data_IF_739601000545
#
_entry.id   IF_739601000545
#
_cell.length_a   1.000
_cell.length_b   1.000
_cell.length_c   1.000
_cell.angle_alpha   90.00
_cell.angle_beta   90.00
_cell.angle_gamma   90.00
#
_symmetry.space_group_name_H-M   'P 1'
#
loop_
_entity.id
_entity.type
_entity.pdbx_description
1 polymer ?
#
# COMPACT_ATOMS: atom_id res chain seq x y z
N UNK A 1 -4.25 -22.30 17.27
CA UNK A 1 -4.95 -22.11 16.01
C UNK A 1 -3.99 -21.11 15.23
N UNK A 2 -2.78 -21.25 15.03
CA UNK A 2 -2.13 -20.49 14.52
C UNK A 2 -2.44 -20.45 12.89
N UNK A 3 -3.27 -19.91 12.48
CA UNK A 3 -4.07 -19.22 11.05
C UNK A 3 -3.13 -18.83 10.55
N UNK A 4 -2.60 -19.61 9.23
CA UNK A 4 -1.63 -19.83 8.26
C UNK A 4 -2.05 -18.36 7.53
N UNK A 5 -1.84 -17.29 8.21
CA UNK A 5 -1.72 -15.73 7.38
C UNK A 5 -0.56 -15.42 6.57
N UNK A 6 -0.36 -16.00 5.24
CA UNK A 6 0.34 -15.61 4.27
C UNK A 6 0.37 -14.42 4.27
N UNK A 7 1.03 -13.67 5.07
CA UNK A 7 1.09 -11.93 4.97
C UNK A 7 1.86 -11.93 3.54
N UNK A 8 1.72 -10.95 2.70
CA UNK A 8 1.75 -10.45 1.26
C UNK A 8 2.20 -8.85 2.02
N UNK A 9 3.13 -8.86 0.55
CA UNK A 9 3.55 -7.03 0.83
C UNK A 9 3.42 -6.90 0.11
N UNK A 10 2.57 -5.66 -1.06
CA UNK A 10 2.88 -4.92 -2.10
C UNK A 10 2.97 -3.43 -2.11
N UNK A 11 3.78 -3.56 -3.60
CA UNK A 11 4.70 -1.88 -3.77
C UNK A 11 4.05 -1.00 -4.25
N UNK A 12 3.60 0.08 -4.23
CA UNK A 12 3.13 0.68 -5.34
C UNK A 12 3.56 1.87 -6.06
N UNK A 13 4.75 2.49 -7.11
CA UNK A 13 5.14 3.84 -6.93
C UNK A 13 3.85 4.85 -7.48
N UNK A 14 4.10 5.51 -6.62
CA UNK A 14 3.01 6.89 -7.12
C UNK A 14 2.76 7.04 -8.32
N UNK A 15 1.82 7.19 -8.39
CA UNK A 15 1.09 7.52 -10.43
C UNK A 15 0.51 6.26 -10.65
N UNK A 16 0.76 4.87 -9.78
CA UNK A 16 -0.04 3.87 -10.42
C UNK A 16 -0.98 3.12 -9.35
N UNK A 17 -1.73 2.34 -9.80
CA UNK A 17 -3.05 1.97 -9.48
C UNK A 17 -2.38 0.34 -8.15
N UNK A 18 -2.82 0.00 -7.18
CA UNK A 18 -2.88 -1.09 -6.32
C UNK A 18 -4.37 -1.34 -7.12
N UNK A 19 -4.06 -2.94 -7.33
CA UNK A 19 -4.86 -3.82 -8.24
C UNK A 19 -5.39 -4.76 -7.08
N UNK A 20 -6.14 -5.12 -6.33
CA UNK A 20 -6.46 -6.24 -5.71
C UNK A 20 -7.82 -6.98 -6.33
N UNK A 21 -7.74 -8.43 -7.15
CA UNK A 21 -8.47 -8.92 -7.27
C UNK A 21 -8.83 -10.38 -6.55
N UNK A 22 -10.03 -10.99 -5.77
CA UNK A 22 -10.30 -11.77 -4.82
C UNK A 22 -11.22 -12.44 -5.76
N UNK A 23 -11.11 -13.33 -6.19
CA UNK A 23 -12.53 -14.16 -6.97
C UNK A 23 -13.37 -14.65 -5.94
N UNK A 24 -12.66 -15.22 -4.91
CA UNK A 24 -13.37 -16.13 -4.33
C UNK A 24 -12.78 -16.09 -2.59
N UNK A 25 -11.97 -14.65 -2.49
CA UNK A 25 -11.65 -14.99 -0.68
C UNK A 25 -11.79 -13.50 -0.43
N UNK A 26 -11.87 -12.82 0.72
CA UNK A 26 -11.30 -11.44 1.39
C UNK A 26 -10.13 -11.32 1.28
N UNK A 27 -9.76 -10.11 1.11
CA UNK A 27 -8.85 -9.26 1.61
C UNK A 27 -8.82 -8.53 2.93
N UNK A 28 -7.79 -9.23 4.04
CA UNK A 28 -7.33 -8.21 5.03
C UNK A 28 -6.44 -7.80 4.96
N UNK A 29 -6.49 -6.12 5.49
CA UNK A 29 -5.14 -5.33 5.06
C UNK A 29 -4.77 -5.17 6.61
N UNK A 30 -3.44 -5.50 7.03
CA UNK A 30 -3.02 -5.12 8.42
C UNK A 30 -2.44 -4.05 8.42
N UNK A 31 -1.86 -3.17 7.35
CA UNK A 31 -0.54 -2.15 7.68
C UNK A 31 -0.51 -1.78 6.08
N UNK A 32 -0.92 -0.35 5.73
CA UNK A 32 -0.16 0.72 5.01
C UNK A 32 0.28 1.84 4.89
N UNK A 33 1.21 2.15 4.06
CA UNK A 33 1.81 3.37 4.35
C UNK A 33 1.95 4.10 2.64
N UNK A 34 1.52 5.24 2.51
CA UNK A 34 1.91 5.76 1.14
C UNK A 34 2.64 6.91 2.06
N UNK A 35 3.66 7.09 1.37
CA UNK A 35 5.54 7.51 1.48
C UNK A 35 6.24 6.87 1.48
N UNK A 36 7.09 6.91 2.34
CA UNK A 36 8.79 6.10 1.70
C UNK A 36 9.54 6.67 2.92
N UNK A 37 9.62 4.86 3.39
CA UNK A 37 10.42 4.74 4.66
C UNK A 37 11.64 3.83 4.52
N UNK A 38 11.73 3.75 2.71
CA UNK A 38 13.81 3.25 2.64
C UNK A 38 13.93 4.17 1.21
N UNK A 39 15.37 3.97 0.57
CA UNK A 39 15.74 4.68 -0.12
C UNK A 39 16.14 3.57 -1.38
N UNK A 40 15.02 2.78 -1.61
CA UNK A 40 15.27 1.48 -2.42
C UNK A 40 14.48 1.19 -3.17
N UNK A 41 13.34 1.27 -2.78
CA UNK A 41 12.09 0.92 -3.24
C UNK A 41 11.29 1.67 -4.33
N UNK A 42 10.96 1.11 -5.30
CA UNK A 42 10.09 2.01 -6.52
C UNK A 42 10.84 2.83 -7.39
N UNK A 43 12.57 2.83 -7.02
CA UNK A 43 13.49 3.83 -7.15
C UNK A 43 13.46 3.79 -9.14
N UNK A 44 13.22 5.04 -9.25
CA UNK A 44 13.91 5.55 -11.06
C UNK A 44 15.00 6.26 -10.61
N UNK A 45 15.58 6.29 -11.24
CA UNK A 45 17.01 7.30 -12.44
C UNK A 45 16.28 8.41 -12.84
N UNK A 46 16.65 9.97 -12.71
CA UNK A 46 17.50 10.33 -12.30
C UNK A 46 17.10 10.80 -10.35
N UNK A 47 15.82 10.46 -9.99
CA UNK A 47 15.60 11.14 -8.67
C UNK A 47 16.36 10.29 -6.99
N UNK A 48 17.65 10.19 -7.44
CA UNK A 48 18.42 9.77 -6.37
C UNK A 48 18.69 10.68 -5.32
N UNK A 49 17.98 11.83 -5.21
CA UNK A 49 18.31 13.69 -4.71
C UNK A 49 17.21 13.97 -3.64
N UNK A 50 18.10 13.67 -2.45
CA UNK A 50 16.27 14.12 -1.62
C UNK A 50 15.37 13.25 -1.64
N UNK A 51 15.66 12.37 -0.65
CA UNK A 51 14.65 11.13 -0.45
C UNK A 51 14.56 10.79 0.99
N UNK A 52 12.98 11.63 1.36
CA UNK A 52 13.02 11.47 3.20
C UNK A 52 12.90 10.30 3.12
N UNK A 53 13.17 9.41 3.88
CA UNK A 53 12.93 8.52 4.44
C UNK A 53 12.04 8.04 5.69
N UNK A 54 11.89 9.27 5.98
CA UNK A 54 11.09 9.04 7.30
C UNK A 54 9.88 10.57 7.03
N UNK A 55 9.13 9.37 5.64
CA UNK A 55 7.67 9.51 5.60
C UNK A 55 6.22 9.06 5.55
N UNK A 56 5.83 9.03 6.21
CA UNK A 56 4.71 8.65 6.80
C UNK A 56 3.27 9.23 6.29
N UNK A 57 2.02 8.55 6.15
CA UNK A 57 0.57 9.29 6.15
C UNK A 57 -0.24 8.54 7.01
N UNK A 58 -0.87 9.25 8.10
CA UNK A 58 -1.40 8.49 9.29
C UNK A 58 -2.35 7.69 8.56
N UNK A 59 -3.08 8.50 8.19
CA UNK A 59 -4.48 7.85 7.33
C UNK A 59 -4.67 6.87 5.77
N UNK A 60 -2.89 6.26 5.57
CA UNK A 60 -3.28 5.48 4.84
C UNK A 60 -3.94 3.94 4.84
N UNK A 61 -3.58 3.80 6.39
CA UNK A 61 -4.11 2.01 6.71
C UNK A 61 -5.94 2.77 6.72
N UNK A 62 -6.78 3.32 6.90
CA UNK A 62 -7.77 3.73 6.46
C UNK A 62 -8.41 3.92 5.55
N UNK A 63 -7.94 4.32 4.68
CA UNK A 63 -8.12 4.94 3.19
C UNK A 63 -8.20 3.49 2.30
N UNK A 64 -7.06 2.92 2.61
CA UNK A 64 -6.86 1.60 2.30
C UNK A 64 -7.81 -0.23 2.61
N UNK A 65 -8.25 -0.17 3.62
CA UNK A 65 -9.07 -0.54 4.35
C UNK A 65 -10.62 -0.38 4.32
N UNK A 66 -10.69 0.87 4.00
CA UNK A 66 -12.18 1.22 3.41
C UNK A 66 -12.09 1.03 2.04
N UNK A 67 -11.30 1.51 1.49
CA UNK A 67 -11.62 1.10 -0.19
C UNK A 67 -11.46 -0.52 -0.74
N UNK A 68 -10.30 -1.33 0.00
CA UNK A 68 -9.91 -2.67 -0.15
C UNK A 68 -10.68 -3.52 0.12
N UNK A 69 -10.67 -3.91 1.62
CA UNK A 69 -10.78 -4.71 2.43
C UNK A 69 -12.49 -5.43 2.08
N UNK A 70 -12.12 -6.91 2.06
CA UNK A 70 -12.89 -7.88 1.69
C UNK A 70 -13.70 -8.08 0.23
N UNK A 71 -13.11 -7.12 -0.49
CA UNK A 71 -13.57 -7.50 -2.37
C UNK A 71 -12.75 -6.54 -2.85
N UNK A 72 -12.46 -6.56 -4.19
CA UNK A 72 -11.70 -5.98 -5.44
C UNK A 72 -11.69 -4.76 -5.11
N UNK A 73 -10.84 -3.96 -5.27
CA UNK A 73 -10.49 -2.21 -5.34
C UNK A 73 -9.11 -2.55 -6.41
N UNK A 74 -9.31 -0.85 -7.22
CA UNK A 74 -8.62 -0.35 -7.60
C UNK A 74 -8.74 0.80 -7.05
N UNK A 75 -6.88 1.17 -5.91
CA UNK A 75 -6.78 2.46 -5.52
C UNK A 75 -5.79 2.86 -6.35
N UNK A 76 -5.75 4.38 -6.40
CA UNK A 76 -4.50 5.18 -7.05
C UNK A 76 -3.75 5.29 -5.86
N UNK A 77 -2.46 5.46 -5.94
CA UNK A 77 -1.25 5.72 -5.24
C UNK A 77 -0.90 6.84 -5.66
N UNK A 78 -1.75 8.11 -4.91
CA UNK A 78 -1.45 9.45 -5.35
C UNK A 78 -1.68 10.64 -4.18
N UNK A 79 -1.16 11.86 -4.28
CA UNK A 79 -1.42 12.53 -3.22
C UNK A 79 -3.39 12.77 -3.47
N UNK A 80 -3.84 13.22 -4.41
CA UNK A 80 -5.72 13.61 -4.51
C UNK A 80 -6.07 11.84 -3.45
N UNK A 81 -5.44 11.45 -3.41
CA UNK A 81 -5.84 9.94 -2.64
C UNK A 81 -5.48 10.19 -0.68
N UNK A 82 -4.21 10.44 -0.88
CA UNK A 82 -3.85 10.13 0.31
C UNK A 82 -3.28 11.20 1.06
N UNK A 83 -3.33 12.80 0.22
CA UNK A 83 -2.48 13.71 0.74
C UNK A 83 -1.10 13.35 0.46
N UNK A 84 -0.27 14.32 0.53
CA UNK A 84 1.05 15.05 0.12
C UNK A 84 1.81 14.45 1.57
N UNK A 85 2.32 13.89 1.90
CA UNK A 85 3.12 13.46 3.70
C UNK A 85 4.39 14.73 3.45
N UNK A 86 4.94 14.30 2.67
CA UNK A 86 6.42 15.05 2.37
C UNK A 86 6.32 15.48 0.96
N UNK A 87 6.36 16.54 1.07
CA UNK A 87 6.54 17.58 -0.38
C UNK A 87 8.06 17.22 -0.90
N UNK A 88 7.95 17.03 -2.15
CA UNK A 88 9.38 16.91 -3.15
C UNK A 88 9.99 15.53 -3.21
N UNK A 89 9.73 14.72 -2.30
CA UNK A 89 10.03 13.35 -2.03
C UNK A 89 8.94 12.21 -2.98
N UNK A 90 9.48 11.46 -3.60
CA UNK A 90 8.62 10.78 -4.53
C UNK A 90 8.10 9.49 -3.68
N UNK A 91 6.97 9.04 -3.48
CA UNK A 91 6.93 8.50 -2.39
C UNK A 91 6.22 7.03 -3.22
N UNK A 92 5.68 6.01 -2.57
CA UNK A 92 5.19 4.48 -2.85
C UNK A 92 4.08 4.00 -1.48
N UNK A 93 2.99 3.49 -2.58
CA UNK A 93 2.17 3.08 -1.27
C UNK A 93 2.64 1.47 -1.01
N UNK A 94 2.84 1.12 0.14
CA UNK A 94 3.04 0.24 0.59
C UNK A 94 2.13 -0.45 1.44
N UNK A 95 1.05 -2.02 1.10
CA UNK A 95 0.57 -2.28 2.07
C UNK A 95 0.79 -3.65 2.37
N UNK A 96 0.60 -3.87 3.45
CA UNK A 96 0.67 -5.59 4.45
C UNK A 96 -0.63 -6.30 3.93
N UNK A 97 -0.92 -7.10 3.55
CA UNK A 97 -2.20 -7.82 3.04
C UNK A 97 -2.15 -9.21 3.38
N UNK A 98 -3.32 -9.84 3.77
CA UNK A 98 -3.72 -11.30 3.51
C UNK A 98 -4.84 -11.69 2.97
N UNK A 99 -4.89 -13.11 2.43
CA UNK A 99 -5.95 -13.44 2.51
C UNK A 99 -6.47 -13.93 3.22
N UNK A 100 -8.17 -14.01 3.50
CA UNK A 100 -9.33 -14.78 4.37
C UNK A 100 -10.05 -16.21 3.52
N UNK A 101 -9.11 -17.02 3.18
CA UNK A 101 -9.59 -18.21 2.62
C UNK A 101 -11.34 -18.41 3.37
N UNK A 102 -11.95 -18.83 2.59
CA UNK A 102 -13.25 -19.61 2.96
C UNK A 102 -13.00 -21.05 3.49
N UNK A 103 -12.89 -20.92 4.86
CA UNK A 103 -12.82 -21.98 5.77
C UNK A 103 -14.67 -22.48 5.89
N UNK A 104 -14.99 -23.69 4.91
CA UNK A 104 -15.73 -24.52 4.74
C UNK A 104 -15.00 -25.69 4.98
#
# INVERSE_FOLDING_TARGET
>A
MLLNFGLLISYVPDDYNLMFASPMSGIVIFDANYGRTDNTTCLRRPHRRHLNTNCTSPNTLDIVTKSCAGRHCILAASNDVFSDPCIGTRKYLKVVFGCAGYDR
#
